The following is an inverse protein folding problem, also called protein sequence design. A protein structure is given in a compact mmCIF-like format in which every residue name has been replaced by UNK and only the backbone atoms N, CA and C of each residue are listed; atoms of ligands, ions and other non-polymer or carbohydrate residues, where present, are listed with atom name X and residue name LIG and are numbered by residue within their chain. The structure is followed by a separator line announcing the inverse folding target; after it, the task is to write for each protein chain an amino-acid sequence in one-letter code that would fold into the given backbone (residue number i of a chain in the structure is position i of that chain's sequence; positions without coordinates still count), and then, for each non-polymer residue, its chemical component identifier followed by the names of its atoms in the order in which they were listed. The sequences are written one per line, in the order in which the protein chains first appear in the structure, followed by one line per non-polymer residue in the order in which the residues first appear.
data_IF_348442178466
#
_entry.id   IF_348442178466
#
_cell.length_a   1.000
_cell.length_b   1.000
_cell.length_c   1.000
_cell.angle_alpha   90.00
_cell.angle_beta   90.00
_cell.angle_gamma   90.00
#
_symmetry.space_group_name_H-M   'P 1'
#
loop_
_entity.id
_entity.type
_entity.pdbx_description
1 polymer ?
#
# COMPACT_ATOMS: atom_id res chain seq x y z
N UNK A 1 37.04 -10.27 9.11
CA UNK A 1 36.09 -9.59 8.02
C UNK A 1 34.46 -10.25 7.79
N UNK A 2 33.84 -9.77 8.58
CA UNK A 2 32.30 -10.11 8.48
C UNK A 2 32.04 -9.76 6.72
N UNK A 3 31.43 -11.01 5.90
CA UNK A 3 31.07 -11.10 5.17
C UNK A 3 29.60 -10.66 5.27
N UNK A 4 29.32 -9.21 4.84
CA UNK A 4 28.34 -8.45 4.67
C UNK A 4 27.36 -8.31 3.42
N UNK A 5 26.71 -10.01 3.38
CA UNK A 5 26.04 -10.43 2.16
C UNK A 5 24.19 -8.98 2.31
N UNK A 6 24.74 -8.26 1.37
CA UNK A 6 23.69 -7.41 0.89
C UNK A 6 22.59 -8.06 -0.18
N UNK A 7 21.44 -7.93 0.79
CA UNK A 7 20.47 -9.11 0.45
C UNK A 7 19.85 -7.72 -0.56
N UNK A 8 19.86 -8.31 -1.83
CA UNK A 8 19.09 -7.59 -3.24
C UNK A 8 17.39 -7.27 -2.42
N UNK A 9 17.29 -6.15 -2.47
CA UNK A 9 15.89 -5.66 -2.11
C UNK A 9 14.95 -5.14 -3.68
N UNK A 10 15.23 -4.62 -4.36
CA UNK A 10 14.68 -3.82 -5.26
C UNK A 10 15.60 -3.58 -6.42
N UNK A 11 15.04 -3.15 -8.06
CA UNK A 11 15.78 -2.75 -8.92
C UNK A 11 14.61 -1.83 -9.56
N UNK A 12 15.07 -0.09 -9.40
CA UNK A 12 14.92 0.75 -9.88
C UNK A 12 15.29 0.86 -11.58
N UNK A 13 14.62 0.65 -12.45
CA UNK A 13 14.76 0.71 -13.81
C UNK A 13 14.30 2.21 -14.41
N UNK A 14 15.15 3.60 -15.07
CA UNK A 14 14.62 4.84 -15.55
C UNK A 14 15.16 5.07 -16.41
N UNK A 15 14.63 6.04 -17.43
CA UNK A 15 15.10 6.15 -18.65
C UNK A 15 14.16 7.26 -19.55
N UNK A 16 14.27 7.46 -20.86
CA UNK A 16 13.03 8.15 -21.65
C UNK A 16 12.18 6.85 -22.61
N UNK A 17 11.05 7.53 -23.18
CA UNK A 17 10.07 6.42 -23.41
C UNK A 17 9.04 7.27 -24.24
N UNK A 18 9.01 6.25 -25.39
CA UNK A 18 7.93 7.29 -25.97
C UNK A 18 6.70 6.67 -25.68
N UNK A 19 6.21 6.18 -24.69
CA UNK A 19 5.08 5.44 -24.34
C UNK A 19 4.21 6.93 -23.01
N UNK A 20 3.22 7.10 -23.78
CA UNK A 20 2.73 8.99 -22.67
C UNK A 20 2.43 8.08 -21.30
N UNK A 21 2.77 9.23 -20.83
CA UNK A 21 2.56 9.15 -19.44
C UNK A 21 1.32 8.72 -18.80
N UNK A 22 0.86 7.89 -17.50
CA UNK A 22 -0.40 8.03 -17.20
C UNK A 22 -1.04 9.32 -16.63
N UNK A 23 -2.35 9.98 -17.34
CA UNK A 23 -2.40 11.26 -16.58
C UNK A 23 -3.93 11.31 -15.23
N UNK A 24 -4.45 9.93 -15.59
CA UNK A 24 -5.54 10.03 -14.71
C UNK A 24 -5.89 8.33 -14.01
N UNK A 25 -6.70 8.46 -13.10
CA UNK A 25 -7.38 7.00 -12.06
C UNK A 25 -7.42 6.24 -13.60
N UNK A 26 -8.51 6.58 -14.66
CA UNK A 26 -9.09 5.72 -15.35
C UNK A 26 -7.74 5.13 -16.18
N UNK A 27 -6.30 5.26 -16.22
CA UNK A 27 -4.96 4.95 -17.15
C UNK A 27 -4.52 3.49 -16.09
N UNK A 28 -4.97 3.60 -14.88
CA UNK A 28 -4.50 2.59 -14.02
C UNK A 28 -5.94 1.01 -13.92
N UNK A 29 -5.31 -0.11 -14.35
CA UNK A 29 -6.03 -1.54 -13.99
C UNK A 29 -6.21 -1.17 -12.43
N UNK A 30 -7.08 -0.92 -11.81
CA UNK A 30 -6.84 -1.02 -10.28
C UNK A 30 -8.60 -1.52 -9.65
N UNK A 31 -8.42 -2.21 -8.73
CA UNK A 31 -10.04 -2.25 -7.91
C UNK A 31 -10.64 -1.53 -8.24
N UNK A 32 -12.04 -1.92 -8.34
CA UNK A 32 -13.15 0.04 -7.84
C UNK A 32 -12.62 0.31 -6.01
N UNK A 33 -13.06 1.14 -5.96
CA UNK A 33 -12.45 1.62 -4.45
C UNK A 33 -13.54 0.86 -3.42
N UNK A 34 -14.23 1.12 -3.85
CA UNK A 34 -15.84 0.17 -2.87
C UNK A 34 -15.22 -1.94 -2.84
N UNK A 35 -13.99 -1.94 -2.85
CA UNK A 35 -13.65 -3.56 -2.72
C UNK A 35 -12.67 -3.27 -1.66
N UNK A 36 -11.79 -2.43 -1.90
CA UNK A 36 -10.73 -2.02 -0.98
C UNK A 36 -10.91 -0.66 0.33
N UNK A 37 -12.17 0.37 -0.04
CA UNK A 37 -12.19 0.85 1.11
C UNK A 37 -14.16 1.31 1.14
N UNK A 38 -14.08 1.59 2.48
CA UNK A 38 -15.78 2.00 2.90
C UNK A 38 -15.97 3.47 2.71
N UNK A 39 -14.65 4.05 2.53
CA UNK A 39 -14.21 5.56 2.80
C UNK A 39 -13.85 5.70 0.93
N UNK A 40 -14.36 7.06 0.83
CA UNK A 40 -13.75 7.63 -0.37
C UNK A 40 -13.42 8.99 -0.44
N UNK A 41 -12.29 9.04 -0.16
CA UNK A 41 -11.65 10.15 -0.26
C UNK A 41 -9.93 10.28 -0.73
N UNK A 42 -9.37 11.78 -0.63
CA UNK A 42 -8.10 11.75 -1.06
C UNK A 42 -7.17 10.60 -0.95
N UNK A 43 -7.23 10.16 0.51
CA UNK A 43 -6.17 9.10 0.85
C UNK A 43 -6.28 7.84 0.25
N UNK A 44 -8.01 7.57 0.37
CA UNK A 44 -8.31 5.92 -0.16
C UNK A 44 -8.09 5.55 -1.92
N UNK A 45 -8.30 7.08 -2.33
CA UNK A 45 -8.28 7.62 -3.88
C UNK A 45 -6.53 7.08 -4.21
N UNK A 46 -5.50 7.53 -3.51
CA UNK A 46 -4.02 7.93 -3.80
C UNK A 46 -3.45 6.31 -3.63
N UNK A 47 -4.32 5.86 -2.52
CA UNK A 47 -3.63 4.23 -1.92
C UNK A 47 -4.07 3.45 -2.83
N UNK A 48 -5.52 3.41 -3.71
CA UNK A 48 -5.86 2.56 -4.88
C UNK A 48 -4.48 2.65 -5.75
N UNK A 49 -4.26 3.70 -6.19
CA UNK A 49 -3.36 3.81 -7.35
C UNK A 49 -1.51 2.92 -6.72
N UNK A 50 -1.53 2.97 -6.05
CA UNK A 50 -0.40 2.02 -5.49
C UNK A 50 -0.08 1.07 -6.04
N UNK A 51 0.98 0.64 -6.77
CA UNK A 51 1.76 -0.65 -7.60
C UNK A 51 1.32 -1.54 -6.28
N UNK A 52 1.20 -3.03 -6.81
CA UNK A 52 1.33 -4.42 -6.06
C UNK A 52 1.96 -5.53 -7.06
N UNK A 53 2.30 -6.34 -6.32
CA UNK A 53 3.04 -7.29 -7.06
C UNK A 53 1.84 -8.13 -7.88
N UNK A 54 1.65 -8.58 -8.98
CA UNK A 54 0.79 -8.98 -10.15
C UNK A 54 -0.35 -8.22 -10.27
N UNK A 55 -0.53 -6.84 -9.26
CA UNK A 55 -1.39 -6.11 -9.47
C UNK A 55 -2.89 -6.92 -8.95
N UNK A 56 -1.94 -7.19 -7.44
CA UNK A 56 -3.31 -8.30 -6.73
C UNK A 56 -3.80 -7.35 -5.92
N UNK A 57 -2.88 -6.04 -5.62
CA UNK A 57 -3.94 -4.92 -5.02
C UNK A 57 -4.46 -5.63 -3.21
N UNK A 58 -3.63 -6.46 -2.68
CA UNK A 58 -3.90 -7.10 -1.39
C UNK A 58 -4.66 -6.52 0.07
N UNK A 59 -4.53 -5.55 -0.36
CA UNK A 59 -4.84 -4.40 1.19
C UNK A 59 -6.39 -3.85 0.95
N UNK A 60 -7.15 -3.63 2.66
CA UNK A 60 -8.00 -3.40 2.50
C UNK A 60 -8.07 -2.24 3.40
N UNK A 61 -8.53 -1.06 3.86
CA UNK A 61 -8.36 0.20 4.46
C UNK A 61 -9.34 0.20 5.29
N UNK A 62 -9.17 0.70 6.45
CA UNK A 62 -10.53 1.52 7.54
C UNK A 62 -9.94 2.98 8.14
N UNK A 63 -10.46 3.68 8.08
CA UNK A 63 -10.78 4.95 8.72
C UNK A 63 -11.53 4.77 10.11
N UNK A 64 -10.54 5.74 10.73
CA UNK A 64 -10.74 6.21 11.93
C UNK A 64 -10.73 7.46 12.28
N UNK A 65 -11.34 8.53 12.92
CA UNK A 65 -11.31 9.86 13.13
C UNK A 65 -9.70 10.46 13.37
N UNK A 66 -8.86 9.84 13.72
CA UNK A 66 -7.14 10.56 13.60
C UNK A 66 -5.83 9.25 13.51
N UNK A 67 -6.77 8.11 12.78
CA UNK A 67 -5.96 6.91 12.71
C UNK A 67 -6.60 6.00 11.04
N UNK A 68 -5.70 5.31 10.64
CA UNK A 68 -6.30 4.76 9.58
C UNK A 68 -5.31 3.09 9.75
N UNK A 69 -6.38 2.07 9.60
CA UNK A 69 -5.47 0.91 9.48
C UNK A 69 -5.17 0.37 7.59
N UNK A 70 -4.00 -0.50 7.09
CA UNK A 70 -3.91 -0.91 6.33
C UNK A 70 -3.53 -2.66 5.99
N UNK A 71 -4.92 -3.17 6.19
CA UNK A 71 -4.45 -4.30 6.19
C UNK A 71 -4.65 -5.43 5.34
N UNK A 72 -3.57 -6.79 5.14
CA UNK A 72 -4.27 -7.62 4.32
C UNK A 72 -5.57 -7.77 4.07
N UNK A 73 -6.07 -7.93 3.27
CA UNK A 73 -7.73 -8.59 2.60
C UNK A 73 -8.10 -9.60 3.14
N UNK A 74 -6.63 -10.75 2.82
CA UNK A 74 -7.19 -12.33 2.87
C UNK A 74 -7.73 -12.75 1.59
N UNK A 75 -7.03 -13.95 1.01
CA UNK A 75 -7.82 -14.41 -0.39
C UNK A 75 -7.93 -15.65 0.18
N UNK A 76 -8.72 -16.58 -0.16
CA UNK A 76 -8.61 -17.49 0.15
C UNK A 76 -7.44 -18.96 -0.08
N UNK A 77 -7.49 -19.95 0.33
CA UNK A 77 -6.74 -20.92 0.77
C UNK A 77 -5.54 -21.29 -0.11
N UNK A 78 -5.63 -20.93 -1.44
CA UNK A 78 -5.05 -21.66 -2.63
C UNK A 78 -3.74 -21.02 -3.41
N UNK A 79 -3.55 -19.68 -2.43
CA UNK A 79 -2.25 -18.78 -2.90
C UNK A 79 -0.98 -18.47 -1.69
N UNK A 80 -0.77 -19.48 -1.30
CA UNK A 80 -0.11 -19.86 0.46
C UNK A 80 0.75 -19.45 0.64
N UNK A 81 2.19 -19.24 0.33
CA UNK A 81 3.37 -19.25 0.76
C UNK A 81 4.65 -18.42 -0.26
N UNK A 82 4.28 -17.57 -1.37
CA UNK A 82 4.95 -16.72 -1.79
C UNK A 82 4.42 -15.43 -1.63
N UNK A 83 2.86 -15.15 -1.54
CA UNK A 83 2.28 -14.14 -1.70
C UNK A 83 1.98 -14.17 -0.40
N UNK A 84 1.99 -14.25 0.68
CA UNK A 84 2.19 -13.95 2.26
C UNK A 84 3.45 -13.20 2.42
N UNK A 85 4.57 -13.00 2.05
CA UNK A 85 5.82 -12.72 1.93
C UNK A 85 5.91 -11.47 0.90
N UNK A 86 4.86 -11.68 -0.18
CA UNK A 86 4.64 -10.19 -1.43
C UNK A 86 3.54 -9.26 -0.56
N UNK A 87 2.91 -9.33 -0.15
CA UNK A 87 1.64 -8.99 0.43
C UNK A 87 1.99 -8.16 1.32
N UNK A 88 3.21 -8.57 2.45
CA UNK A 88 3.29 -7.27 3.19
C UNK A 88 4.77 -6.11 2.51
N UNK A 89 4.66 -6.30 1.25
CA UNK A 89 5.61 -5.62 0.74
C UNK A 89 4.67 -4.79 0.44
N UNK A 90 3.56 -5.41 -0.47
CA UNK A 90 2.50 -4.91 -1.39
C UNK A 90 1.69 -3.32 -0.03
N UNK A 91 1.70 -4.16 1.01
CA UNK A 91 0.21 -3.22 2.29
C UNK A 91 1.58 -2.11 2.44
N UNK A 92 2.77 -2.05 2.93
CA UNK A 92 3.90 -1.06 2.83
C UNK A 92 3.98 0.13 2.02
N UNK A 93 3.93 -0.58 0.66
CA UNK A 93 3.52 0.45 -0.27
C UNK A 93 2.51 1.12 -0.77
N UNK A 94 1.20 0.53 -0.13
CA UNK A 94 0.11 1.07 0.18
C UNK A 94 -0.50 1.96 1.28
N UNK A 95 0.25 1.70 2.43
CA UNK A 95 1.05 2.40 3.39
C UNK A 95 1.39 3.69 3.19
N UNK A 96 2.60 3.71 2.41
CA UNK A 96 3.43 4.71 1.73
C UNK A 96 2.63 5.90 1.02
N UNK A 97 1.79 5.40 0.19
CA UNK A 97 0.56 6.32 -0.58
C UNK A 97 0.10 6.51 0.71
N UNK A 98 -0.73 5.50 1.40
CA UNK A 98 -1.10 6.87 2.29
C UNK A 98 -0.54 7.61 2.70
N UNK A 99 0.44 7.83 3.56
CA UNK A 99 0.94 8.73 4.37
C UNK A 99 1.32 9.86 3.70
N UNK A 100 2.14 9.37 2.08
CA UNK A 100 2.19 10.71 1.32
C UNK A 100 1.21 11.59 1.27
N UNK A 101 -0.59 10.86 0.92
CA UNK A 101 -1.55 11.72 0.78
C UNK A 101 -2.23 12.20 1.86
N UNK A 102 -2.08 11.56 3.15
CA UNK A 102 -2.32 12.44 4.35
C UNK A 102 -1.08 13.77 4.15
N UNK A 103 -0.03 13.88 4.41
CA UNK A 103 0.83 14.83 4.25
C UNK A 103 0.35 15.71 3.32
N UNK A 104 0.18 15.22 2.25
CA UNK A 104 -0.62 16.33 0.81
C UNK A 104 -1.57 17.31 1.71
N UNK A 105 -2.95 16.80 2.25
CA UNK A 105 -4.13 17.07 2.71
C UNK A 105 -3.58 17.77 3.87
N UNK A 106 -2.18 18.07 4.38
CA UNK A 106 -2.22 19.09 5.25
C UNK A 106 -2.14 18.14 6.76
N UNK A 107 -2.39 17.12 6.89
CA UNK A 107 -2.04 16.22 7.77
C UNK A 107 -0.98 16.10 8.52
N UNK A 108 -0.49 16.32 10.07
CA UNK A 108 0.54 15.73 10.18
C UNK A 108 0.71 13.89 10.63
N UNK A 109 1.38 12.90 9.70
CA UNK A 109 1.52 11.71 10.20
C UNK A 109 2.20 11.22 11.42
N UNK A 110 2.24 11.07 12.65
CA UNK A 110 2.69 10.97 13.84
C UNK A 110 3.15 9.83 14.31
N UNK A 111 2.69 8.87 13.48
CA UNK A 111 3.10 6.99 13.94
C UNK A 111 2.69 5.98 12.57
N UNK A 112 3.63 5.46 11.87
CA UNK A 112 3.19 3.92 11.06
C UNK A 112 4.00 3.15 11.91
N UNK A 113 3.29 2.40 12.08
CA UNK A 113 3.09 1.13 13.09
C UNK A 113 2.47 -0.55 12.32
N UNK A 114 3.60 -1.42 11.74
CA UNK A 114 3.62 -2.74 11.29
C UNK A 114 2.98 -3.40 12.90
N UNK A 115 1.78 -4.27 12.45
CA UNK A 115 1.93 -5.32 13.62
C UNK A 115 0.95 -6.85 12.86
N UNK A 116 0.80 -7.63 13.28
CA UNK A 116 -0.17 -8.92 13.46
C UNK A 116 -1.17 -8.96 14.35
N UNK A 117 -2.43 -8.75 13.72
CA UNK A 117 -4.06 -8.71 14.09
C UNK A 117 -4.44 -10.01 14.04
N UNK A 118 -5.30 -11.40 14.61
CA UNK A 118 -5.87 -12.17 14.44
C UNK A 118 -4.86 -12.49 12.93
N UNK A 119 -4.12 -12.90 13.07
CA UNK A 119 -3.06 -14.29 12.00
C UNK A 119 -2.75 -13.06 10.73
N UNK A 120 -3.63 -11.42 10.81
CA UNK A 120 -3.79 -10.77 9.57
C UNK A 120 -1.94 -9.89 9.76
N UNK A 121 -1.33 -9.45 8.70
CA UNK A 121 -0.51 -8.18 8.45
C UNK A 121 -1.06 -7.01 8.44
N UNK A 122 -0.75 -6.16 9.24
CA UNK A 122 -1.87 -4.89 9.10
C UNK A 122 -0.68 -3.51 9.72
N UNK A 123 -0.91 -2.39 8.99
CA UNK A 123 0.09 -1.41 9.35
C UNK A 123 -0.93 0.03 10.07
N UNK A 124 -0.50 0.01 11.03
CA UNK A 124 -1.90 1.30 11.79
C UNK A 124 -1.16 2.80 11.49
N UNK A 125 -1.43 3.75 11.13
CA UNK A 125 -0.97 4.95 10.76
C UNK A 125 -2.13 6.14 11.12
N UNK A 126 -1.12 6.65 12.54
CA UNK A 126 -1.86 7.67 13.47
C UNK A 126 -1.35 8.79 12.40
N UNK A 127 -2.43 10.23 13.00
CA UNK A 127 -2.14 11.14 12.30
C UNK A 127 -2.96 12.62 13.09
N UNK A 128 -2.53 13.64 12.93
CA UNK A 128 -3.19 14.92 13.33
C UNK A 128 -3.10 16.30 12.55
N UNK A 129 -3.78 17.02 12.89
CA UNK A 129 -4.11 18.38 12.18
C UNK A 129 -2.67 19.16 12.32
#
# INVERSE_FOLDING_TARGET
LADERKDFCIALAFGTTDIPPRNGEMDFKRLPLSKISKEDNAVSRAMRLAPSSLNSQPWQMEFLPRAMTVKDRGRGVKRLILEKKLNKIDIGIAARYAVIALEHEGWRVTSVTPRFSGGAFEIGIVYQA
#
